data_IF_350330867365
#
_entry.id   IF_350330867365
#
_cell.length_a   1.000
_cell.length_b   1.000
_cell.length_c   1.000
_cell.angle_alpha   90.00
_cell.angle_beta   90.00
_cell.angle_gamma   90.00
#
_symmetry.space_group_name_H-M   'P 1'
#
loop_
_entity.id
_entity.type
_entity.pdbx_description
1 polymer ?
#
# COMPACT_ATOMS: atom_id res chain seq x y z
N UNK A 1 -31.90 10.24 18.39
CA UNK A 1 -31.60 10.36 17.62
C UNK A 1 -31.01 9.54 16.16
N UNK A 2 -31.53 10.15 15.19
CA UNK A 2 -30.65 8.94 14.29
C UNK A 2 -30.77 9.29 12.98
N UNK A 3 -29.21 9.94 12.01
CA UNK A 3 -29.03 10.38 11.44
C UNK A 3 -28.74 9.05 9.68
N UNK A 4 -29.84 9.58 9.11
CA UNK A 4 -29.10 8.64 7.72
C UNK A 4 -28.17 9.56 6.66
N UNK A 5 -27.37 8.80 5.66
CA UNK A 5 -26.52 9.68 5.19
C UNK A 5 -26.83 8.71 3.38
N UNK A 6 -26.88 8.68 2.24
CA UNK A 6 -26.29 8.59 1.26
C UNK A 6 -25.66 8.75 0.07
N UNK A 7 -24.65 8.57 -0.11
CA UNK A 7 -23.78 9.20 -1.16
C UNK A 7 -23.89 8.55 -2.65
N UNK A 8 -23.95 8.84 -4.21
CA UNK A 8 -23.50 7.97 -4.94
C UNK A 8 -22.84 8.79 -6.33
N UNK A 9 -22.01 8.43 -6.61
CA UNK A 9 -21.28 9.00 -7.59
C UNK A 9 -20.70 7.48 -8.87
N UNK A 10 -21.04 7.96 -10.00
CA UNK A 10 -20.49 7.59 -11.34
C UNK A 10 -19.83 8.73 -11.74
N UNK A 11 -18.66 7.79 -12.82
CA UNK A 11 -17.96 8.67 -13.98
C UNK A 11 -17.26 7.42 -14.67
N UNK A 12 -16.47 8.40 -16.02
CA UNK A 12 -15.90 7.77 -16.75
C UNK A 12 -14.50 8.71 -16.74
N UNK A 13 -13.72 8.00 -16.19
CA UNK A 13 -11.90 9.09 -16.32
C UNK A 13 -11.16 8.38 -17.54
N UNK A 14 -10.01 8.85 -17.85
CA UNK A 14 -9.24 8.80 -18.54
C UNK A 14 -7.72 9.05 -18.16
N UNK A 15 -6.65 8.17 -18.95
CA UNK A 15 -5.30 8.95 -18.95
C UNK A 15 -4.57 8.75 -20.19
N UNK A 16 -3.85 9.59 -21.05
CA UNK A 16 -3.08 9.37 -21.79
C UNK A 16 -1.49 9.79 -21.43
N UNK A 17 -0.66 9.63 -22.15
CA UNK A 17 0.59 9.79 -21.76
C UNK A 17 1.46 9.43 -22.81
N UNK A 18 2.17 10.17 -23.96
CA UNK A 18 3.06 10.04 -24.59
C UNK A 18 4.58 10.43 -24.02
N UNK A 19 5.44 10.27 -24.66
CA UNK A 19 6.86 9.91 -23.99
C UNK A 19 7.59 9.79 -25.17
N UNK A 20 9.05 10.49 -25.77
CA UNK A 20 9.76 10.15 -25.93
C UNK A 20 11.20 10.01 -25.86
N UNK A 21 11.90 9.26 -25.97
CA UNK A 21 13.21 9.04 -25.02
C UNK A 21 14.54 8.63 -25.98
N UNK A 22 15.27 9.64 -25.93
CA UNK A 22 16.57 9.31 -27.07
C UNK A 22 17.65 8.23 -25.98
N UNK A 23 17.85 7.16 -26.83
CA UNK A 23 18.88 6.32 -25.66
C UNK A 23 20.37 6.13 -26.98
N UNK A 24 21.44 6.32 -26.25
CA UNK A 24 22.63 5.79 -26.57
C UNK A 24 23.54 4.71 -25.93
N UNK A 25 23.48 3.77 -26.58
CA UNK A 25 23.86 2.47 -26.33
C UNK A 25 25.01 2.09 -26.62
N UNK A 26 26.05 1.86 -25.91
CA UNK A 26 27.47 1.54 -25.80
C UNK A 26 27.79 0.05 -25.07
N UNK A 27 27.67 -0.96 -26.29
CA UNK A 27 28.74 -2.24 -25.97
C UNK A 27 30.57 -2.52 -25.68
N UNK A 28 30.36 -3.01 -24.62
CA UNK A 28 31.96 -3.00 -23.63
C UNK A 28 31.71 -4.50 -23.63
N UNK A 29 33.12 -5.22 -24.03
CA UNK A 29 33.56 -6.33 -23.72
C UNK A 29 35.08 -6.09 -23.40
N UNK A 30 35.49 -6.74 -22.07
CA UNK A 30 36.99 -5.94 -21.62
C UNK A 30 37.46 -4.77 -21.58
N UNK A 31 36.62 -3.90 -21.46
CA UNK A 31 36.95 -1.82 -21.53
C UNK A 31 37.09 -1.87 -23.21
N UNK A 32 36.77 -2.93 -24.36
CA UNK A 32 36.71 -2.29 -25.49
C UNK A 32 35.01 -2.51 -25.97
N UNK A 33 35.27 -1.00 -26.53
CA UNK A 33 34.08 -0.92 -27.26
C UNK A 33 33.88 -1.70 -28.73
N UNK A 34 32.28 -2.72 -28.73
CA UNK A 34 32.44 -3.46 -29.82
C UNK A 34 31.22 -3.21 -30.61
N UNK A 35 30.39 -2.41 -30.04
CA UNK A 35 29.50 -1.66 -30.40
C UNK A 35 28.73 -0.44 -30.18
N UNK A 36 28.09 0.26 -30.96
CA UNK A 36 27.67 2.07 -30.31
C UNK A 36 26.44 2.15 -31.34
N UNK A 37 25.13 2.52 -30.52
CA UNK A 37 24.17 2.64 -31.13
C UNK A 37 23.01 3.82 -30.80
N UNK A 38 22.89 4.67 -31.35
CA UNK A 38 21.77 5.77 -31.42
C UNK A 38 20.36 5.36 -31.63
N UNK A 39 19.32 5.25 -30.89
CA UNK A 39 18.15 4.66 -30.72
C UNK A 39 17.06 6.10 -30.02
N UNK A 40 15.87 6.41 -30.75
CA UNK A 40 14.98 6.56 -29.62
C UNK A 40 13.92 5.78 -29.65
N UNK A 41 13.22 5.83 -28.06
CA UNK A 41 11.79 5.18 -28.06
C UNK A 41 10.70 6.19 -28.25
N UNK A 42 9.71 5.63 -28.35
CA UNK A 42 8.22 6.29 -28.16
C UNK A 42 7.56 5.69 -27.52
N UNK A 43 6.99 5.96 -26.54
CA UNK A 43 5.95 5.08 -25.45
C UNK A 43 4.97 5.84 -25.86
N UNK A 44 3.29 5.15 -26.15
CA UNK A 44 2.10 5.54 -25.86
C UNK A 44 1.74 4.26 -24.78
N UNK A 45 0.86 4.95 -23.37
CA UNK A 45 0.23 4.94 -22.71
C UNK A 45 -1.65 5.46 -22.66
N UNK A 46 -2.23 4.96 -23.36
CA UNK A 46 -4.08 4.84 -22.34
C UNK A 46 -4.59 4.06 -21.49
N UNK A 47 -5.13 4.89 -20.64
CA UNK A 47 -5.94 4.03 -19.83
C UNK A 47 -7.66 4.49 -19.99
N UNK A 48 -8.43 3.50 -20.22
CA UNK A 48 -9.51 4.08 -19.44
C UNK A 48 -10.71 3.55 -18.78
N UNK A 49 -11.42 4.15 -17.62
CA UNK A 49 -12.03 3.68 -16.61
C UNK A 49 -13.41 3.92 -16.90
N UNK A 50 -14.56 3.26 -16.43
CA UNK A 50 -15.92 3.50 -16.14
C UNK A 50 -15.80 2.78 -14.98
N UNK A 51 -16.62 4.01 -14.00
CA UNK A 51 -16.87 3.79 -12.75
C UNK A 51 -18.18 3.85 -11.43
N UNK A 52 -18.45 3.73 -10.43
CA UNK A 52 -20.02 4.02 -9.82
C UNK A 52 -19.15 3.50 -8.47
N UNK A 53 -19.67 4.09 -7.28
CA UNK A 53 -19.41 4.22 -6.53
C UNK A 53 -20.64 4.85 -5.36
N UNK A 54 -21.23 4.11 -4.52
CA UNK A 54 -21.96 4.11 -3.14
C UNK A 54 -21.61 4.28 -1.93
N UNK A 55 -22.27 4.91 -1.31
CA UNK A 55 -21.85 4.86 0.50
C UNK A 55 -23.12 5.28 1.04
N UNK A 56 -23.53 4.34 1.88
CA UNK A 56 -24.79 4.33 2.69
C UNK A 56 -24.43 4.14 3.75
N UNK A 57 -25.07 5.36 5.03
CA UNK A 57 -24.54 4.75 6.44
C UNK A 57 -25.46 5.63 7.09
N UNK A 58 -25.92 5.23 8.32
CA UNK A 58 -26.79 5.78 9.48
C UNK A 58 -25.69 6.50 10.92
N UNK A 59 -26.17 7.12 11.51
CA UNK A 59 -25.60 7.56 12.81
C UNK A 59 -26.53 7.30 14.01
N UNK A 60 -26.94 6.57 15.27
CA UNK A 60 -28.08 6.67 15.97
C UNK A 60 -27.30 6.74 16.90
N UNK A 61 -27.79 8.25 18.02
CA UNK A 61 -27.74 8.26 19.61
C UNK A 61 -28.93 8.01 20.19
N UNK A 62 -27.99 7.23 21.04
CA UNK A 62 -29.05 7.09 22.28
C UNK A 62 -29.49 7.99 23.28
N UNK A 63 -28.28 8.93 23.59
CA UNK A 63 -28.36 9.57 24.12
C UNK A 63 -27.30 11.11 23.66
N UNK A 64 -26.91 11.83 24.96
CA UNK A 64 -26.24 12.88 24.48
C UNK A 64 -24.89 13.05 25.53
N UNK A 65 -24.90 11.47 25.82
CA UNK A 65 -23.48 11.22 26.70
C UNK A 65 -22.36 10.12 25.35
N UNK A 66 -22.95 10.33 24.31
CA UNK A 66 -21.86 9.53 23.28
C UNK A 66 -22.33 8.41 23.23
N UNK A 67 -23.02 7.86 23.77
CA UNK A 67 -24.21 6.55 23.65
C UNK A 67 -24.30 6.55 22.27
N UNK A 68 -23.62 5.91 21.46
CA UNK A 68 -23.79 5.84 19.70
C UNK A 68 -23.85 4.51 19.05
N UNK A 69 -24.47 4.33 17.79
CA UNK A 69 -24.05 3.19 16.86
C UNK A 69 -24.62 3.85 15.30
N UNK A 70 -23.08 3.51 15.32
CA UNK A 70 -22.70 4.38 13.84
C UNK A 70 -22.67 2.34 12.58
N UNK A 71 -23.01 2.87 11.53
CA UNK A 71 -23.10 2.25 10.53
C UNK A 71 -22.66 2.89 9.34
N UNK A 72 -21.65 1.77 8.28
CA UNK A 72 -21.85 2.41 6.76
C UNK A 72 -21.60 0.67 5.74
N UNK A 73 -22.27 1.08 4.71
CA UNK A 73 -21.97 -0.08 3.72
C UNK A 73 -21.41 1.03 2.50
N UNK A 74 -20.34 0.61 1.84
CA UNK A 74 -19.62 0.97 0.72
C UNK A 74 -19.69 -0.19 -0.62
N UNK A 75 -20.18 0.50 -1.64
CA UNK A 75 -19.66 -0.51 -2.66
C UNK A 75 -19.20 0.38 -3.94
N UNK A 76 -18.26 -0.26 -4.72
CA UNK A 76 -17.35 0.74 -6.07
C UNK A 76 -17.24 -0.43 -6.90
N UNK A 77 -17.74 0.15 -7.86
CA UNK A 77 -17.43 -1.46 -9.39
C UNK A 77 -16.57 -0.33 -10.16
N UNK A 78 -15.59 -1.00 -10.58
CA UNK A 78 -14.86 -0.19 -11.82
C UNK A 78 -14.50 -1.17 -12.28
N UNK A 79 -15.10 -0.75 -14.08
CA UNK A 79 -14.91 -1.65 -14.85
C UNK A 79 -14.55 -0.81 -16.17
N UNK A 80 -14.35 -2.03 -17.19
CA UNK A 80 -13.48 -1.51 -18.48
C UNK A 80 -12.65 -0.64 -18.23
N UNK A 81 -11.35 -1.07 -17.10
CA UNK A 81 -10.40 -0.36 -17.06
C UNK A 81 -9.15 -0.99 -18.36
N UNK A 82 -9.26 -0.22 -19.49
CA UNK A 82 -8.85 -0.65 -20.67
C UNK A 82 -7.08 0.01 -20.44
N UNK A 83 -6.15 -0.67 -20.24
CA UNK A 83 -5.04 -0.19 -19.80
C UNK A 83 -4.04 -0.77 -21.45
N UNK A 84 -3.34 0.16 -22.81
CA UNK A 84 -2.97 0.22 -23.19
C UNK A 84 -1.44 0.47 -23.36
N UNK A 85 -0.71 0.00 -23.63
CA UNK A 85 0.88 0.58 -23.69
C UNK A 85 1.67 -0.09 -25.21
N UNK A 86 2.40 1.00 -25.65
CA UNK A 86 3.11 0.84 -26.63
C UNK A 86 4.61 1.06 -26.87
N UNK A 87 5.12 0.49 -26.78
CA UNK A 87 6.75 0.85 -26.76
C UNK A 87 7.49 0.68 -27.69
N UNK A 88 7.88 1.75 -28.53
CA UNK A 88 8.70 1.34 -29.94
C UNK A 88 10.04 2.05 -29.57
N UNK A 89 11.26 1.31 -30.39
CA UNK A 89 12.42 1.43 -30.67
C UNK A 89 12.90 1.78 -32.03
N UNK A 90 13.23 2.86 -32.33
CA UNK A 90 13.66 3.16 -33.50
C UNK A 90 15.32 3.54 -33.45
N UNK A 91 15.64 2.83 -35.15
CA UNK A 91 16.94 3.65 -35.00
C UNK A 91 17.52 4.59 -35.55
N UNK A 92 18.60 5.68 -36.05
CA UNK A 92 18.73 6.81 -36.45
C UNK A 92 18.50 6.79 -37.82
N UNK A 93 17.91 5.88 -38.71
CA UNK A 93 16.88 5.68 -39.95
C UNK A 93 15.77 5.45 -39.90
N UNK A 94 15.33 5.49 -38.68
CA UNK A 94 13.72 5.73 -38.49
C UNK A 94 13.66 4.35 -38.57
N UNK A 95 14.07 2.93 -38.48
CA UNK A 95 13.42 1.53 -39.11
C UNK A 95 13.18 1.24 -37.65
N UNK A 96 11.98 0.67 -37.01
CA UNK A 96 11.84 -0.10 -35.95
C UNK A 96 12.62 -1.38 -35.56
N UNK A 97 13.04 -0.84 -34.51
CA UNK A 97 14.05 -2.47 -33.97
C UNK A 97 13.81 -3.24 -33.10
N UNK A 98 13.05 -2.78 -32.04
CA UNK A 98 11.97 -3.26 -30.98
C UNK A 98 10.86 -2.49 -31.03
N UNK A 99 10.07 -3.14 -30.21
CA UNK A 99 8.30 -3.14 -30.01
C UNK A 99 7.93 -3.53 -29.34
N UNK A 100 7.03 -3.67 -28.55
CA UNK A 100 6.32 -3.95 -27.80
C UNK A 100 4.61 -3.45 -27.41
N UNK A 101 3.68 -4.21 -27.64
CA UNK A 101 2.38 -3.72 -26.96
C UNK A 101 1.58 -4.69 -26.27
N UNK A 102 0.97 -3.98 -24.93
CA UNK A 102 0.34 -4.26 -24.18
C UNK A 102 -1.32 -3.86 -23.79
N UNK A 103 -2.06 -5.38 -23.71
CA UNK A 103 -3.51 -4.63 -22.69
C UNK A 103 -3.93 -5.46 -22.02
N UNK A 104 -4.19 -4.71 -20.87
CA UNK A 104 -4.85 -5.07 -19.86
C UNK A 104 -6.35 -4.50 -19.75
N UNK A 105 -7.25 -5.70 -19.63
CA UNK A 105 -8.65 -5.67 -19.38
C UNK A 105 -9.08 -6.08 -18.01
N UNK A 106 -9.66 -5.28 -17.12
CA UNK A 106 -10.13 -5.20 -15.61
C UNK A 106 -11.04 -4.93 -15.44
N UNK A 107 -12.20 -5.69 -14.07
CA UNK A 107 -12.75 -5.84 -13.71
C UNK A 107 -12.99 -5.42 -12.30
N UNK A 108 -13.15 -5.10 -11.54
CA UNK A 108 -12.54 -4.24 -10.05
C UNK A 108 -14.29 -4.36 -8.98
N UNK A 109 -13.96 -5.14 -8.05
CA UNK A 109 -15.27 -4.54 -7.40
C UNK A 109 -14.30 -4.11 -5.73
N UNK A 110 -14.99 -3.14 -4.94
CA UNK A 110 -14.55 -3.20 -3.92
C UNK A 110 -16.06 -3.05 -2.58
N UNK A 111 -15.95 -3.78 -1.90
CA UNK A 111 -17.15 -3.28 -1.02
C UNK A 111 -16.53 -3.44 0.57
N UNK A 112 -17.15 -2.28 1.52
CA UNK A 112 -16.60 -2.30 2.70
C UNK A 112 -18.21 -1.95 3.50
N UNK A 113 -17.68 -2.83 4.82
CA UNK A 113 -18.82 -2.87 5.65
C UNK A 113 -18.41 -2.41 7.27
N UNK A 114 -18.92 -1.44 8.16
CA UNK A 114 -18.94 -1.11 8.95
C UNK A 114 -19.73 -0.97 9.81
N UNK A 115 -19.64 -1.49 11.42
CA UNK A 115 -20.63 -1.17 12.52
C UNK A 115 -20.09 -1.25 13.60
N UNK A 116 -20.23 0.43 14.31
CA UNK A 116 -19.34 0.53 15.52
C UNK A 116 -20.54 1.05 16.46
N UNK A 117 -19.70 0.85 17.53
CA UNK A 117 -20.87 0.44 18.74
C UNK A 117 -19.77 1.71 19.77
N UNK A 118 -20.29 2.60 20.64
CA UNK A 118 -19.83 3.26 22.00
C UNK A 118 -21.01 3.36 22.50
N UNK A 119 -19.99 2.96 23.53
CA UNK A 119 -20.86 2.85 25.73
C UNK A 119 -20.16 3.78 26.00
N UNK A 120 -20.63 4.66 26.81
CA UNK A 120 -19.90 5.15 27.56
C UNK A 120 -20.10 5.03 29.10
N UNK A 121 -19.79 3.77 29.86
CA UNK A 121 -19.91 3.44 31.71
C UNK A 121 -19.45 4.87 32.21
N UNK A 122 -18.80 5.46 31.91
CA UNK A 122 -19.14 6.45 33.33
C UNK A 122 -18.52 7.84 32.43
N UNK A 123 -18.10 8.90 33.08
CA UNK A 123 -17.82 10.24 32.88
C UNK A 123 -16.61 10.14 31.97
N UNK A 124 -15.74 9.55 32.26
CA UNK A 124 -14.57 9.20 31.68
C UNK A 124 -14.30 7.90 30.61
N UNK A 125 -14.92 6.92 31.14
CA UNK A 125 -14.64 5.65 30.82
C UNK A 125 -15.91 5.03 29.35
N UNK A 126 -15.50 4.41 28.99
CA UNK A 126 -15.63 4.03 27.43
C UNK A 126 -15.62 2.74 27.04
N UNK A 127 -16.22 2.09 26.47
CA UNK A 127 -16.55 1.05 25.61
C UNK A 127 -16.40 1.21 23.85
N UNK A 128 -15.83 0.49 23.31
CA UNK A 128 -15.84 0.37 21.75
C UNK A 128 -15.88 -0.80 21.48
N UNK A 129 -16.27 -1.06 20.94
CA UNK A 129 -16.68 -2.51 19.91
C UNK A 129 -17.01 -2.22 18.35
N UNK A 130 -16.64 -3.37 17.57
CA UNK A 130 -17.19 -2.89 16.40
C UNK A 130 -17.21 -4.23 15.26
N UNK A 131 -17.60 -4.21 14.07
CA UNK A 131 -17.43 -5.01 13.05
C UNK A 131 -16.96 -4.32 12.11
N UNK A 132 -15.93 -4.97 10.97
CA UNK A 132 -15.36 -4.30 9.64
C UNK A 132 -15.23 -5.60 8.49
N UNK A 133 -16.03 -5.31 7.38
CA UNK A 133 -16.05 -6.17 6.19
C UNK A 133 -15.13 -5.15 5.36
N UNK A 134 -14.49 -5.76 4.82
CA UNK A 134 -13.83 -5.47 3.61
C UNK A 134 -13.28 -6.55 2.40
N UNK A 135 -14.01 -6.18 1.55
CA UNK A 135 -13.56 -7.55 0.36
C UNK A 135 -13.10 -6.48 -1.04
N UNK A 136 -12.09 -6.68 -1.69
CA UNK A 136 -11.92 -6.35 -3.33
C UNK A 136 -11.63 -7.74 -4.22
N UNK A 137 -12.49 -7.61 -5.00
CA UNK A 137 -12.29 -8.33 -6.16
C UNK A 137 -11.77 -7.87 -7.20
N UNK A 138 -10.98 -8.87 -7.96
CA UNK A 138 -10.57 -8.40 -9.35
C UNK A 138 -10.26 -9.25 -10.32
N UNK A 139 -10.93 -9.29 -11.80
CA UNK A 139 -10.71 -10.34 -12.40
C UNK A 139 -10.08 -9.49 -13.85
N UNK A 140 -9.08 -10.04 -14.59
CA UNK A 140 -8.86 -9.26 -16.25
C UNK A 140 -8.11 -10.56 -16.85
N UNK A 141 -7.52 -9.99 -17.85
CA UNK A 141 -6.04 -10.63 -19.01
C UNK A 141 -5.59 -9.57 -18.93
N UNK A 142 -4.79 -10.27 -19.60
CA UNK A 142 -3.15 -9.58 -19.93
C UNK A 142 -2.95 -10.34 -20.82
N UNK A 143 -2.40 -9.65 -22.16
CA UNK A 143 -2.17 -9.40 -23.79
C UNK A 143 -0.56 -8.83 -24.21
N UNK A 144 0.67 -9.32 -24.38
CA UNK A 144 1.49 -8.47 -24.40
C UNK A 144 2.58 -9.06 -26.33
N UNK A 145 2.23 -8.12 -27.21
CA UNK A 145 2.78 -8.37 -28.63
C UNK A 145 4.20 -8.09 -28.91
N UNK A 146 5.19 -8.54 -29.49
CA UNK A 146 6.56 -8.07 -29.47
C UNK A 146 6.31 -8.33 -31.30
N UNK A 147 7.02 -6.65 -31.71
CA UNK A 147 7.61 -6.72 -32.98
C UNK A 147 8.79 -7.75 -33.36
N UNK A 148 8.73 -7.92 -34.23
CA UNK A 148 9.73 -9.27 -35.16
C UNK A 148 10.22 -8.24 -36.43
N UNK A 149 11.34 -7.72 -36.56
CA UNK A 149 12.23 -6.63 -36.93
C UNK A 149 12.31 -7.57 -38.38
N UNK A 150 12.64 -9.21 -38.72
CA UNK A 150 12.25 -9.68 -40.12
C UNK A 150 10.96 -10.05 -40.47
N UNK A 151 10.02 -9.91 -40.15
CA UNK A 151 8.60 -10.22 -40.69
C UNK A 151 7.67 -8.49 -41.10
N UNK A 152 8.86 -7.84 -40.25
CA UNK A 152 7.79 -6.16 -40.39
C UNK A 152 7.07 -6.50 -39.39
N UNK A 153 6.44 -7.02 -38.37
CA UNK A 153 5.00 -7.63 -37.72
C UNK A 153 4.66 -7.50 -36.33
N UNK A 154 3.82 -7.67 -35.89
CA UNK A 154 4.09 -7.44 -34.28
C UNK A 154 3.37 -9.80 -33.94
N UNK A 155 3.68 -10.18 -33.24
CA UNK A 155 3.71 -11.63 -32.79
C UNK A 155 3.09 -11.89 -31.31
N UNK A 156 2.09 -12.37 -31.03
CA UNK A 156 2.10 -12.92 -29.76
C UNK A 156 2.80 -13.63 -29.02
N UNK A 157 2.68 -13.44 -27.72
CA UNK A 157 4.01 -13.91 -26.72
C UNK A 157 2.36 -15.08 -26.37
N UNK A 158 2.47 -16.19 -26.33
CA UNK A 158 1.27 -16.92 -25.66
C UNK A 158 1.73 -17.47 -24.53
N UNK A 159 3.33 -16.92 -23.68
CA UNK A 159 3.99 -17.73 -22.82
C UNK A 159 3.68 -16.16 -21.75
N UNK A 160 3.24 -15.14 -22.05
CA UNK A 160 3.19 -14.25 -21.62
C UNK A 160 1.31 -13.53 -21.18
N UNK A 161 0.57 -14.27 -22.33
CA UNK A 161 -0.88 -14.17 -22.07
C UNK A 161 -1.23 -14.63 -20.55
N UNK A 162 -1.66 -14.20 -19.54
CA UNK A 162 -2.43 -14.63 -19.01
C UNK A 162 -3.85 -14.18 -18.60
N UNK A 163 -5.13 -14.84 -17.93
CA UNK A 163 -5.55 -14.50 -17.24
C UNK A 163 -5.88 -14.70 -15.73
N UNK A 164 -6.54 -13.74 -15.07
CA UNK A 164 -6.14 -13.72 -13.51
C UNK A 164 -7.73 -13.40 -13.34
N UNK A 165 -7.74 -13.70 -11.37
CA UNK A 165 -8.66 -13.40 -10.91
C UNK A 165 -8.42 -13.77 -9.28
N UNK A 166 -8.15 -12.08 -8.26
CA UNK A 166 -7.68 -11.93 -7.65
C UNK A 166 -9.23 -11.66 -6.47
N UNK A 167 -9.50 -12.59 -5.10
CA UNK A 167 -10.64 -11.87 -3.97
C UNK A 167 -9.83 -11.90 -2.86
N UNK A 168 -9.65 -10.68 -2.67
CA UNK A 168 -9.41 -10.66 -1.02
C UNK A 168 -10.55 -10.08 -0.07
N UNK A 169 -10.71 -10.82 0.67
CA UNK A 169 -11.71 -10.78 1.84
C UNK A 169 -11.06 -10.32 3.15
N UNK A 170 -11.13 -9.50 4.30
CA UNK A 170 -10.94 -9.36 5.28
C UNK A 170 -12.45 -9.17 6.90
N UNK A 171 -12.66 -10.46 7.51
CA UNK A 171 -13.43 -9.82 8.53
C UNK A 171 -12.84 -9.59 10.10
N UNK A 172 -13.41 -8.27 10.67
CA UNK A 172 -12.61 -7.91 11.52
C UNK A 172 -13.47 -7.78 12.81
N UNK A 173 -13.17 -8.32 13.83
CA UNK A 173 -14.05 -7.87 15.12
C UNK A 173 -12.97 -7.00 16.06
N UNK A 174 -13.60 -5.80 16.98
CA UNK A 174 -12.15 -5.36 17.76
C UNK A 174 -13.32 -4.83 19.00
N UNK A 175 -12.67 -4.48 20.35
CA UNK A 175 -13.06 -4.01 21.84
C UNK A 175 -11.92 -3.40 21.71
N UNK A 176 -12.48 -2.22 22.54
CA UNK A 176 -11.73 -0.95 23.15
C UNK A 176 -12.34 -0.55 24.60
N UNK A 177 -11.39 -0.66 25.56
CA UNK A 177 -11.85 -0.23 26.82
C UNK A 177 -10.71 1.06 27.23
N UNK A 178 -11.47 2.46 27.19
CA UNK A 178 -10.86 3.60 27.89
C UNK A 178 -11.52 4.02 28.77
N UNK A 179 -10.59 4.75 30.04
CA UNK A 179 -10.74 5.26 30.60
C UNK A 179 -9.99 6.08 31.17
N UNK A 180 -10.01 7.50 32.30
CA UNK A 180 -8.96 8.50 33.22
C UNK A 180 -9.37 8.03 34.43
N UNK A 181 -8.25 7.65 35.36
CA UNK A 181 -8.03 8.14 36.39
C UNK A 181 -7.52 9.01 37.20
N UNK A 182 -7.82 10.09 38.36
CA UNK A 182 -7.10 11.33 38.32
C UNK A 182 -6.19 11.47 37.27
N UNK A 183 -4.61 11.14 37.55
CA UNK A 183 -3.78 11.98 36.22
C UNK A 183 -3.65 10.85 35.75
N UNK A 184 -4.11 9.07 35.50
CA UNK A 184 -3.79 8.56 34.91
C UNK A 184 -4.82 8.36 33.85
N UNK A 185 -4.39 8.07 32.66
CA UNK A 185 -5.41 7.81 31.21
C UNK A 185 -4.87 6.33 30.88
N UNK A 186 -5.79 5.37 30.92
CA UNK A 186 -4.90 4.07 29.83
C UNK A 186 -6.41 4.24 28.44
N UNK A 187 -6.07 3.69 27.55
CA UNK A 187 -6.84 2.73 26.63
C UNK A 187 -6.23 1.62 26.03
N UNK A 188 -7.02 0.62 26.14
CA UNK A 188 -6.57 -0.93 25.60
C UNK A 188 -7.65 -1.41 24.53
N UNK A 189 -6.62 -2.12 24.00
CA UNK A 189 -7.45 -2.70 22.65
C UNK A 189 -7.00 -3.87 22.39
N UNK A 190 -8.24 -4.69 21.35
CA UNK A 190 -7.89 -5.61 20.48
C UNK A 190 -8.57 -5.82 18.93
N UNK A 191 -7.77 -6.52 18.35
CA UNK A 191 -8.52 -6.48 17.07
C UNK A 191 -8.33 -8.19 16.16
N UNK A 192 -8.97 -8.68 16.19
CA UNK A 192 -9.06 -9.99 15.68
C UNK A 192 -9.37 -9.52 13.84
N UNK A 193 -8.64 -10.24 13.08
CA UNK A 193 -8.80 -10.27 11.75
C UNK A 193 -8.63 -11.81 10.96
N UNK A 194 -9.80 -11.84 10.06
CA UNK A 194 -10.16 -13.42 9.79
C UNK A 194 -9.81 -12.74 7.64
N UNK A 195 -8.87 -13.19 7.53
CA UNK A 195 -8.35 -12.86 6.45
C UNK A 195 -7.86 -14.01 4.94
N UNK A 196 -9.28 -14.07 4.25
CA UNK A 196 -9.40 -15.02 3.07
C UNK A 196 -8.69 -14.25 1.57
N UNK A 197 -7.93 -14.80 1.48
CA UNK A 197 -7.39 -14.03 0.04
C UNK A 197 -7.49 -15.58 -1.39
N UNK A 198 -7.79 -15.49 -2.54
CA UNK A 198 -7.67 -16.12 -3.68
C UNK A 198 -6.76 -15.43 -4.82
N UNK A 199 -5.97 -16.20 -5.00
CA UNK A 199 -5.30 -16.06 -6.35
C UNK A 199 -5.56 -17.09 -7.25
N UNK A 200 -6.40 -16.60 -8.46
CA UNK A 200 -6.29 -17.44 -10.25
C UNK A 200 -5.43 -17.15 -10.74
N UNK A 201 -4.89 -17.64 -11.81
CA UNK A 201 -4.19 -17.62 -13.18
C UNK A 201 -4.09 -18.53 -13.93
N UNK A 202 -4.05 -17.96 -15.38
CA UNK A 202 -4.20 -19.33 -16.01
C UNK A 202 -2.37 -19.86 -16.49
N UNK A 203 -1.66 -19.34 -15.84
CA UNK A 203 -0.81 -20.10 -15.49
C UNK A 203 -0.24 -21.26 -14.51
N UNK A 204 -0.01 -22.01 -14.90
CA UNK A 204 0.18 -23.54 -13.75
C UNK A 204 0.66 -23.44 -13.31
N UNK A 205 0.51 -24.00 -12.08
CA UNK A 205 0.88 -23.71 -10.27
C UNK A 205 1.33 -22.46 -9.71
N UNK A 206 0.57 -21.09 -10.13
CA UNK A 206 0.32 -20.04 -9.45
C UNK A 206 -0.51 -19.58 -8.82
N UNK A 207 -1.73 -20.85 -8.57
CA UNK A 207 -2.63 -20.36 -8.16
C UNK A 207 -2.30 -20.44 -6.42
N UNK A 208 -3.43 -19.93 -5.61
CA UNK A 208 -2.66 -19.51 -4.41
C UNK A 208 -4.00 -18.91 -3.48
N UNK A 209 -4.43 -19.80 -2.69
CA UNK A 209 -4.96 -19.47 -1.28
C UNK A 209 -4.48 -18.99 -0.28
N UNK A 210 -5.22 -17.89 0.56
CA UNK A 210 -4.22 -18.11 2.03
C UNK A 210 -5.29 -17.86 2.93
N UNK A 211 -5.50 -18.17 3.88
CA UNK A 211 -6.33 -18.09 4.76
C UNK A 211 -5.74 -17.94 6.65
N UNK A 212 -5.91 -16.90 6.97
CA UNK A 212 -5.42 -16.69 8.17
C UNK A 212 -6.50 -16.24 9.31
N UNK A 213 -6.30 -16.55 10.57
CA UNK A 213 -6.76 -15.30 11.54
C UNK A 213 -5.63 -14.82 12.34
N UNK A 214 -5.64 -13.37 12.83
CA UNK A 214 -4.54 -12.96 12.91
C UNK A 214 -4.87 -11.54 14.25
N UNK A 215 -4.02 -11.19 15.44
CA UNK A 215 -4.42 -10.33 16.12
C UNK A 215 -3.65 -8.90 16.32
N UNK A 216 -4.71 -8.00 16.61
CA UNK A 216 -3.41 -6.55 16.62
C UNK A 216 -3.95 -5.83 17.57
N UNK A 217 -3.31 -6.15 19.15
CA UNK A 217 -3.45 -5.32 19.91
C UNK A 217 -2.68 -4.21 20.19
N UNK A 218 -3.45 -3.05 21.11
CA UNK A 218 -2.76 -1.73 21.63
C UNK A 218 -3.14 -1.74 22.40
N UNK A 219 -2.10 -0.43 22.99
CA UNK A 219 -2.19 -0.39 24.53
C UNK A 219 -1.39 1.03 24.85
N UNK A 220 -2.43 2.31 24.99
CA UNK A 220 -2.26 3.45 25.54
C UNK A 220 -2.00 4.09 26.56
N UNK A 221 -1.03 4.16 27.57
CA UNK A 221 -0.89 4.67 28.80
C UNK A 221 -0.81 5.99 28.89
N UNK A 222 -1.17 7.00 29.59
CA UNK A 222 -1.04 8.28 29.82
C UNK A 222 -0.57 8.62 31.10
N UNK A 223 -0.09 9.65 31.83
CA UNK A 223 0.24 9.85 33.06
C UNK A 223 0.46 11.60 32.82
N UNK A 224 -0.53 12.49 33.33
CA UNK A 224 -0.54 14.17 33.94
C UNK A 224 0.35 14.35 35.23
N UNK A 225 1.37 14.73 34.66
CA UNK A 225 2.38 15.50 36.29
C UNK A 225 1.32 16.73 36.44
N UNK A 226 1.68 17.29 37.85
CA UNK A 226 1.31 18.88 37.99
C UNK A 226 2.29 19.79 36.85
N UNK A 227 2.08 20.84 36.57
CA UNK A 227 2.74 22.22 35.88
C UNK A 227 2.64 21.34 34.44
N UNK A 228 1.48 20.78 34.20
CA UNK A 228 1.10 20.91 32.40
C UNK A 228 2.61 20.16 31.55
N UNK A 229 3.19 18.79 32.40
CA UNK A 229 4.17 17.66 32.43
C UNK A 229 3.13 16.58 31.66
N UNK A 230 3.36 15.75 30.49
CA UNK A 230 2.88 14.47 30.31
C UNK A 230 3.35 13.94 29.53
N UNK A 231 3.20 12.48 30.22
CA UNK A 231 4.31 11.17 30.04
C UNK A 231 3.24 10.37 29.27
N UNK A 232 3.50 9.78 28.05
CA UNK A 232 2.95 8.52 27.36
C UNK A 232 3.77 7.56 26.63
N UNK A 233 3.15 6.59 27.29
CA UNK A 233 3.69 4.97 26.41
C UNK A 233 2.67 4.76 26.02
N UNK A 234 3.16 3.96 24.94
CA UNK A 234 2.44 2.98 23.90
C UNK A 234 2.96 2.21 23.08
N UNK A 235 2.16 0.92 22.83
CA UNK A 235 2.11 -0.21 22.58
C UNK A 235 1.05 -0.71 21.40
N UNK A 236 1.82 -0.86 19.84
CA UNK A 236 0.66 -1.37 18.81
C UNK A 236 1.48 -2.33 17.96
N UNK A 237 0.54 -3.17 17.37
CA UNK A 237 1.01 -4.15 16.38
C UNK A 237 -0.05 -4.06 14.85
N UNK A 238 0.58 -4.05 13.92
CA UNK A 238 0.13 -3.80 12.75
C UNK A 238 0.55 -4.67 11.50
N UNK A 239 -0.44 -4.65 10.59
CA UNK A 239 0.16 -4.95 9.16
C UNK A 239 -0.09 -4.32 8.18
N UNK A 240 0.89 -4.74 7.12
CA UNK A 240 1.06 -4.52 5.90
C UNK A 240 0.82 -5.09 4.65
N UNK A 241 -0.46 -5.47 4.09
CA UNK A 241 0.05 -6.53 3.32
C UNK A 241 -0.12 -5.98 1.97
N UNK A 242 0.61 -7.09 1.27
CA UNK A 242 1.35 -6.49 -0.16
C UNK A 242 -0.18 -6.46 -0.90
N UNK A 243 0.12 -5.51 -2.03
CA UNK A 243 -1.06 -5.73 -2.96
C UNK A 243 -0.67 -6.24 -3.98
N UNK A 244 -2.43 -6.33 -5.18
CA UNK A 244 -2.02 -7.46 -6.12
C UNK A 244 -0.96 -7.32 -7.06
N UNK A 245 -0.58 -6.19 -7.43
CA UNK A 245 0.28 -6.17 -8.76
C UNK A 245 1.51 -6.78 -8.25
N UNK A 246 1.98 -7.18 -6.36
CA UNK A 246 3.57 -7.29 -6.12
C UNK A 246 2.86 -8.99 -6.22
N UNK A 247 1.94 -9.75 -6.85
CA UNK A 247 1.28 -11.22 -6.61
C UNK A 247 1.20 -11.48 -7.99
N UNK A 248 1.12 -10.55 -8.70
CA UNK A 248 0.22 -10.93 -10.55
C UNK A 248 1.80 -12.13 -10.88
N UNK A 249 1.61 -13.44 -10.78
CA UNK A 249 2.79 -13.98 -11.50
C UNK A 249 2.44 -14.08 -13.38
N UNK A 250 2.63 -12.92 -13.72
CA UNK A 250 2.95 -13.18 -15.06
C UNK A 250 4.37 -11.67 -15.51
N UNK A 251 4.65 -11.46 -16.73
CA UNK A 251 5.80 -11.00 -16.87
C UNK A 251 5.18 -9.50 -17.21
N UNK A 252 5.30 -7.92 -17.10
CA UNK A 252 4.95 -7.03 -17.69
C UNK A 252 6.14 -6.21 -18.01
N UNK A 253 6.74 -6.34 -19.44
CA UNK A 253 7.79 -5.13 -19.30
C UNK A 253 7.57 -3.13 -19.23
N UNK A 254 8.32 -2.75 -18.69
CA UNK A 254 8.18 -1.08 -18.52
C UNK A 254 8.56 -0.62 -19.71
N UNK A 255 9.68 -1.52 -19.77
CA UNK A 255 10.75 -0.62 -21.40
C UNK A 255 11.55 -1.90 -21.57
N UNK A 256 12.48 -1.72 -22.74
CA UNK A 256 13.38 -2.37 -23.04
C UNK A 256 13.62 -3.47 -22.58
N UNK A 257 14.42 -2.67 -21.47
CA UNK A 257 15.84 -3.31 -20.64
C UNK A 257 14.84 -3.57 -19.09
N UNK A 258 14.01 -3.53 -19.21
CA UNK A 258 13.20 -4.34 -17.30
C UNK A 258 11.73 -4.37 -17.92
N UNK A 259 11.56 -5.34 -17.16
CA UNK A 259 10.63 -5.95 -17.15
C UNK A 259 10.24 -6.52 -14.89
N UNK A 260 9.27 -6.75 -14.97
CA UNK A 260 8.63 -7.29 -13.60
C UNK A 260 7.86 -8.49 -13.33
N UNK A 261 7.67 -8.96 -12.13
CA UNK A 261 6.93 -10.28 -12.00
C UNK A 261 6.45 -10.19 -10.72
N UNK A 262 5.47 -10.27 -10.28
CA UNK A 262 4.79 -10.61 -9.12
C UNK A 262 5.40 -11.66 -8.20
N UNK A 263 5.10 -11.86 -7.22
CA UNK A 263 5.37 -13.26 -6.43
C UNK A 263 3.97 -13.37 -5.47
N UNK A 264 3.25 -14.62 -6.33
CA UNK A 264 2.22 -15.10 -5.43
C UNK A 264 2.65 -15.62 -3.72
N UNK A 265 3.67 -16.09 -3.79
CA UNK A 265 3.83 -16.32 -2.59
C UNK A 265 4.21 -15.29 -1.39
N UNK A 266 4.30 -13.94 -1.43
CA UNK A 266 4.75 -12.58 -0.89
C UNK A 266 3.53 -12.94 0.21
N UNK A 267 4.43 -12.79 1.65
CA UNK A 267 3.75 -12.67 2.86
C UNK A 267 3.65 -11.35 3.27
N UNK A 268 2.41 -10.84 4.43
CA UNK A 268 2.20 -10.06 4.93
C UNK A 268 3.28 -9.16 6.07
N UNK A 269 3.78 -7.71 6.11
CA UNK A 269 4.56 -7.22 7.18
C UNK A 269 3.76 -7.17 8.27
N UNK A 270 4.89 -7.26 9.61
CA UNK A 270 3.86 -7.45 10.46
C UNK A 270 4.99 -6.54 11.27
N UNK A 271 4.45 -5.36 12.23
CA UNK A 271 5.08 -4.40 12.76
C UNK A 271 4.81 -4.08 13.71
N UNK A 272 5.85 -3.99 14.77
CA UNK A 272 5.31 -4.10 16.09
C UNK A 272 6.14 -2.44 16.88
N UNK A 273 5.45 -1.59 17.21
CA UNK A 273 5.82 -0.27 17.76
C UNK A 273 5.96 0.54 18.86
N UNK A 274 6.77 0.27 19.90
CA UNK A 274 6.48 1.09 21.03
C UNK A 274 6.97 2.62 21.25
N UNK A 275 6.23 3.50 21.96
CA UNK A 275 6.56 4.58 22.15
C UNK A 275 6.68 5.34 23.33
N UNK A 276 7.26 6.15 24.16
CA UNK A 276 7.30 7.07 24.93
C UNK A 276 7.58 8.49 24.52
N UNK A 277 6.59 8.83 24.78
CA UNK A 277 6.56 10.28 24.43
C UNK A 277 6.09 11.33 25.90
N UNK A 278 7.32 12.41 26.36
CA UNK A 278 7.02 13.30 26.91
C UNK A 278 6.88 14.66 26.64
N UNK A 279 5.64 14.84 26.83
CA UNK A 279 4.81 16.49 26.46
C UNK A 279 5.24 17.11 27.46
N UNK A 280 5.47 18.66 27.26
CA UNK A 280 5.39 19.77 28.26
C UNK A 280 4.63 20.86 27.41
N UNK A 281 4.06 21.85 28.46
CA UNK A 281 3.66 22.99 28.03
C UNK A 281 4.05 23.99 28.61
N UNK A 282 4.26 25.37 28.33
CA UNK A 282 5.01 26.42 28.81
C UNK A 282 4.90 27.77 28.23
N UNK A 283 3.34 27.87 28.89
CA UNK A 283 2.56 28.93 28.59
C UNK A 283 1.97 28.43 27.02
N UNK A 284 2.45 29.53 25.85
CA UNK A 284 1.85 29.33 24.35
C UNK A 284 3.17 28.54 24.06
N UNK A 285 3.78 27.69 24.70
CA UNK A 285 5.07 26.78 23.94
C UNK A 285 4.85 25.27 24.40
N UNK A 286 4.67 24.21 23.09
CA UNK A 286 5.01 22.93 23.17
C UNK A 286 5.90 22.56 22.95
N UNK A 287 6.17 21.89 24.08
CA UNK A 287 7.95 20.83 23.57
C UNK A 287 7.12 19.41 23.94
N UNK A 288 8.01 18.29 22.59
CA UNK A 288 7.87 17.16 23.11
C UNK A 288 9.05 16.07 22.75
N UNK A 289 9.35 15.09 23.33
CA UNK A 289 10.58 13.92 23.17
C UNK A 289 9.81 12.65 23.06
N UNK A 290 10.08 11.95 21.72
CA UNK A 290 9.66 10.75 21.47
C UNK A 290 10.39 9.59 21.80
N UNK A 291 10.68 8.66 22.10
CA UNK A 291 11.89 7.32 22.24
C UNK A 291 10.82 6.80 21.45
N UNK A 292 11.48 6.22 20.36
CA UNK A 292 10.64 4.56 20.01
C UNK A 292 11.53 3.51 19.41
N UNK A 293 11.02 2.62 19.64
CA UNK A 293 11.63 1.53 18.78
C UNK A 293 10.40 0.81 18.02
N UNK A 294 10.57 0.22 16.82
CA UNK A 294 9.77 -0.42 15.65
C UNK A 294 10.92 -1.57 15.36
N UNK A 295 9.81 -2.42 15.23
CA UNK A 295 9.99 -3.74 14.31
C UNK A 295 9.50 -4.15 13.80
N UNK A 296 9.82 -4.92 12.19
CA UNK A 296 8.98 -5.13 10.90
C UNK A 296 9.96 -6.81 10.67
N UNK A 297 8.27 -7.66 10.51
CA UNK A 297 8.93 -8.65 10.41
C UNK A 297 8.54 -9.34 8.83
N UNK A 298 8.70 -9.97 8.17
CA UNK A 298 8.75 -10.46 6.90
C UNK A 298 8.68 -9.30 5.48
N UNK A 299 9.64 -8.17 6.28
CA UNK A 299 10.01 -6.85 5.12
C UNK A 299 9.66 -7.46 3.82
N UNK A 300 9.24 -6.25 2.71
CA UNK A 300 8.92 -6.56 1.59
C UNK A 300 9.90 -5.89 0.62
N UNK A 301 11.05 -6.54 -0.34
CA UNK A 301 11.51 -5.41 -0.93
C UNK A 301 11.54 -5.97 -2.71
N UNK A 302 12.11 -5.23 -3.31
CA UNK A 302 12.32 -5.29 -4.99
C UNK A 302 13.70 -5.94 -4.88
N UNK A 303 13.73 -7.28 -5.74
CA UNK A 303 14.65 -7.69 -6.02
C UNK A 303 15.04 -7.57 -7.72
N UNK A 304 16.08 -7.22 -7.75
CA UNK A 304 16.47 -7.22 -9.64
C UNK A 304 17.12 -8.31 -9.87
N UNK A 305 17.39 -8.78 -10.64
CA UNK A 305 17.27 -10.12 -11.55
C UNK A 305 18.09 -10.07 -12.59
N UNK A 306 18.97 -10.47 -13.52
CA UNK A 306 19.28 -10.75 -14.75
C UNK A 306 17.81 -11.39 -15.45
N UNK A 307 17.44 -11.45 -16.66
CA UNK A 307 16.05 -12.35 -17.06
C UNK A 307 16.75 -12.94 -18.65
N UNK A 308 16.41 -11.80 -19.81
CA UNK A 308 17.30 -12.12 -20.69
C UNK A 308 18.38 -11.10 -20.97
N UNK A 309 18.85 -11.29 -22.22
CA UNK A 309 20.24 -10.81 -22.89
C UNK A 309 19.27 -9.02 -23.06
N UNK A 310 20.01 -8.08 -22.02
CA UNK A 310 20.12 -7.05 -21.41
C UNK A 310 18.66 -6.33 -20.99
N UNK A 311 17.98 -7.76 -20.13
CA UNK A 311 16.73 -7.19 -19.46
C UNK A 311 17.33 -7.76 -18.28
N UNK A 312 16.92 -6.55 -16.94
CA UNK A 312 16.78 -6.89 -15.80
C UNK A 312 15.60 -6.96 -15.51
N UNK A 313 14.71 -8.17 -14.27
CA UNK A 313 13.64 -8.65 -14.26
C UNK A 313 13.46 -8.31 -12.56
N UNK A 314 12.48 -7.19 -11.72
CA UNK A 314 12.23 -7.26 -10.68
C UNK A 314 11.21 -7.91 -10.42
N UNK A 315 11.42 -8.93 -9.34
CA UNK A 315 10.06 -8.81 -8.68
C UNK A 315 10.46 -8.61 -6.78
N UNK A 316 9.39 -8.91 -5.71
CA UNK A 316 9.12 -9.14 -4.91
C UNK A 316 9.26 -10.16 -3.87
N UNK A 317 10.42 -10.00 -3.04
CA UNK A 317 10.26 -10.91 -1.81
C UNK A 317 10.34 -10.18 -0.57
N UNK A 318 10.36 -11.46 0.42
CA UNK A 318 10.63 -10.84 1.91
C UNK A 318 11.75 -11.23 2.50
N UNK A 319 12.49 -10.29 2.43
CA UNK A 319 13.60 -10.28 2.74
C UNK A 319 14.33 -10.41 4.41
N UNK A 320 13.56 -10.19 5.31
CA UNK A 320 13.73 -10.65 6.46
C UNK A 320 13.44 -9.45 7.54
N UNK A 321 14.33 -8.96 8.51
CA UNK A 321 13.80 -8.19 9.51
C UNK A 321 14.21 -7.01 9.34
N UNK A 322 13.56 -5.75 10.13
CA UNK A 322 14.27 -4.52 9.81
C UNK A 322 13.63 -3.86 11.42
N UNK A 323 14.70 -3.38 11.84
CA UNK A 323 14.38 -2.25 13.32
C UNK A 323 14.84 -0.66 13.31
N UNK A 324 14.05 -0.10 13.90
CA UNK A 324 14.53 0.97 13.81
C UNK A 324 13.86 1.41 15.17
N UNK A 325 15.21 2.41 15.89
CA UNK A 325 14.91 2.79 17.31
C UNK A 325 15.69 4.29 17.06
N UNK A 326 15.20 5.24 18.07
CA UNK A 326 15.40 6.80 17.67
C UNK A 326 15.00 7.38 18.54
N UNK A 327 15.27 9.01 18.43
CA UNK A 327 14.25 9.79 19.32
C UNK A 327 13.72 10.99 18.35
N UNK A 328 12.62 11.54 18.81
CA UNK A 328 11.82 12.49 17.80
C UNK A 328 11.53 13.92 18.89
N UNK A 329 12.27 15.20 18.20
CA UNK A 329 12.01 15.61 18.62
C UNK A 329 10.84 16.98 18.12
N UNK A 330 10.24 17.54 18.96
CA UNK A 330 8.99 18.35 18.35
C UNK A 330 9.09 19.48 18.94
N UNK A 331 9.11 21.19 18.79
CA UNK A 331 8.53 22.05 19.50
C UNK A 331 7.91 23.38 18.78
N UNK A 332 6.73 23.70 19.11
CA UNK A 332 5.91 24.95 18.88
C UNK A 332 6.00 25.90 19.88
N UNK A 333 6.60 26.70 19.03
CA UNK A 333 7.29 28.25 19.48
C UNK A 333 6.30 29.33 18.98
N UNK A 334 6.03 30.26 20.33
CA UNK A 334 5.21 31.65 19.48
C UNK A 334 5.94 32.53 20.20
N UNK A 335 6.55 32.93 18.87
CA UNK A 335 7.86 33.92 19.56
C UNK A 335 7.19 35.22 19.25
N UNK A 336 6.14 35.44 18.34
CA UNK A 336 5.46 36.96 19.08
C UNK A 336 3.56 36.33 18.98
N UNK A 337 2.59 37.32 18.74
CA UNK A 337 1.22 37.25 18.67
C UNK A 337 1.46 36.89 17.22
N UNK A 338 2.27 36.62 16.04
CA UNK A 338 2.06 36.73 14.46
C UNK A 338 2.91 35.97 14.04
N UNK A 339 3.99 35.59 15.10
CA UNK A 339 4.84 34.05 14.67
C UNK A 339 5.29 33.04 15.48
N UNK A 340 4.35 32.24 14.71
CA UNK A 340 4.61 30.86 15.24
C UNK A 340 5.79 30.23 14.77
N UNK A 341 6.30 29.32 15.46
CA UNK A 341 7.51 28.69 14.82
C UNK A 341 7.72 26.89 15.19
N UNK A 342 7.44 26.06 14.19
CA UNK A 342 7.71 24.72 14.29
C UNK A 342 9.03 24.08 13.95
N UNK A 343 9.55 23.49 15.19
CA UNK A 343 10.55 22.59 14.98
C UNK A 343 10.34 21.22 15.17
N UNK A 344 11.00 20.42 14.17
CA UNK A 344 10.74 18.88 14.23
C UNK A 344 12.58 18.67 13.71
N UNK A 345 12.85 17.39 14.38
CA UNK A 345 13.76 17.03 14.24
C UNK A 345 13.42 15.60 14.98
N UNK A 346 14.07 14.35 14.05
CA UNK A 346 14.32 13.04 14.64
C UNK A 346 15.97 12.60 14.17
N UNK A 347 16.58 11.74 15.12
CA UNK A 347 17.56 10.78 15.05
C UNK A 347 17.23 9.44 15.22
N UNK A 348 17.33 8.79 14.48
CA UNK A 348 17.31 7.36 14.84
C UNK A 348 18.67 6.59 13.73
N UNK A 349 18.55 5.46 14.91
CA UNK A 349 19.29 3.84 13.96
C UNK A 349 18.29 3.07 13.35
N UNK A 350 18.63 2.66 12.31
CA UNK A 350 18.03 1.71 11.46
C UNK A 350 19.05 -0.07 10.72
N UNK A 351 18.41 -0.62 11.14
CA UNK A 351 19.61 -2.28 10.65
C UNK A 351 18.12 -2.99 9.77
N UNK A 352 18.89 -3.28 8.67
CA UNK A 352 17.84 -4.84 7.85
C UNK A 352 18.79 -6.21 8.71
N UNK A 353 18.45 -6.99 9.19
CA UNK A 353 18.42 -8.31 8.93
C UNK A 353 17.71 -8.89 8.36
N UNK A 354 19.08 -8.99 6.32
CA UNK A 354 18.41 -9.81 5.56
C UNK A 354 18.76 -11.47 6.20
N UNK A 355 17.61 -11.90 5.54
CA UNK A 355 17.26 -13.67 5.68
C UNK A 355 17.57 -14.41 4.01
N UNK A 356 17.50 -13.33 2.68
CA UNK A 356 17.43 -13.58 1.33
C UNK A 356 19.37 -13.86 1.43
N UNK A 357 19.80 -15.19 1.23
CA UNK A 357 20.77 -16.05 0.56
C UNK A 357 20.67 -15.68 -0.60
N UNK A 358 21.98 -14.95 -1.67
CA UNK A 358 22.00 -14.94 -2.80
C UNK A 358 22.83 -16.10 -2.76
N UNK A 359 22.25 -17.13 -3.64
CA UNK A 359 23.05 -18.11 -3.96
C UNK A 359 23.92 -18.24 -5.43
#
# INVERSE_FOLDING_TARGET
>A
HTTLNADFEGGYGGRTRNGDLDYKEKRLAEGITFGEGDYYSRDDYDLHETYFQGTIGFDHKFDDKGHQLTGSFYLKYGGNAMEYFQSDLFNKNNEREKGHRAWEDEHRWTVRGNLDYIYPYSKTGRLEGGYQYFSYLEDGDYTMHFWDPQKKEFYNRDDIYNTFYFQHGINSVYAIVADSYKSFDFQAGVRGEHTHRVLRSSIPGKDRTYNKFEFFPSLHLGYTFPKEHKLLASYSRRITRPELFFMEPYITYRDFYSAEIGNPDIRSEYINSFELNYKKNIGEHTVSATVFHRSRKDKIERLRVPYEAGVTLDSMANVGHDYSTGIELSGQVQLTRWWNVNLNGSLYHYQVKNQYKTG
#
